data_IF_560478452052
#
_entry.id   IF_560478452052
#
_cell.length_a   1.000
_cell.length_b   1.000
_cell.length_c   1.000
_cell.angle_alpha   90.00
_cell.angle_beta   90.00
_cell.angle_gamma   90.00
#
_symmetry.space_group_name_H-M   'P 1'
#
loop_
_entity.id
_entity.type
_entity.pdbx_description
1 polymer ?
#
# COMPACT_ATOMS: atom_id res chain seq x y z
N UNK A 1 -27.37 -49.76 45.07
CA UNK A 1 -26.61 -50.58 43.73
C UNK A 1 -28.06 -50.13 42.88
N UNK A 2 -28.03 -49.16 41.59
CA UNK A 2 -28.60 -48.98 40.69
C UNK A 2 -28.84 -50.07 39.66
N UNK A 3 -29.00 -50.28 38.93
CA UNK A 3 -29.67 -51.31 37.87
C UNK A 3 -28.73 -50.91 36.73
N UNK A 4 -28.20 -51.44 35.23
CA UNK A 4 -27.80 -51.49 34.59
C UNK A 4 -29.00 -51.05 33.25
N UNK A 5 -29.15 -49.29 32.75
CA UNK A 5 -29.78 -49.09 31.26
C UNK A 5 -29.26 -50.02 30.03
N UNK A 6 -30.55 -50.47 29.47
CA UNK A 6 -30.08 -51.49 28.68
C UNK A 6 -29.81 -51.15 27.52
N UNK A 7 -28.38 -51.79 26.83
CA UNK A 7 -27.56 -51.62 25.52
C UNK A 7 -28.36 -51.52 24.10
N UNK A 8 -29.50 -52.01 23.92
CA UNK A 8 -30.16 -52.08 22.68
C UNK A 8 -31.18 -50.79 22.07
N UNK A 9 -30.83 -50.19 22.59
CA UNK A 9 -31.20 -48.32 22.57
C UNK A 9 -30.29 -47.97 21.33
N UNK A 10 -28.91 -48.09 21.90
CA UNK A 10 -27.95 -47.51 20.93
C UNK A 10 -27.23 -48.03 19.74
N UNK A 11 -27.72 -49.91 20.17
CA UNK A 11 -27.27 -50.18 18.99
C UNK A 11 -27.93 -49.62 18.00
N UNK A 12 -29.27 -49.37 17.98
CA UNK A 12 -30.49 -49.49 16.84
C UNK A 12 -30.05 -47.70 16.43
N UNK A 13 -29.72 -46.63 17.26
CA UNK A 13 -29.46 -45.71 16.63
C UNK A 13 -27.94 -45.59 15.80
N UNK A 14 -26.88 -46.25 16.41
CA UNK A 14 -26.24 -46.40 15.48
C UNK A 14 -25.85 -47.09 14.29
N UNK A 15 -27.06 -48.24 14.22
CA UNK A 15 -27.27 -48.57 12.52
C UNK A 15 -28.11 -47.85 11.91
N UNK A 16 -28.87 -47.03 12.07
CA UNK A 16 -30.16 -45.90 11.49
C UNK A 16 -28.97 -44.77 11.00
N UNK A 17 -27.94 -44.49 11.87
CA UNK A 17 -26.99 -43.78 11.59
C UNK A 17 -26.18 -44.08 10.18
N UNK A 18 -25.18 -45.08 10.74
CA UNK A 18 -24.83 -46.25 9.12
C UNK A 18 -25.48 -46.29 8.09
N UNK A 19 -26.85 -46.18 8.28
CA UNK A 19 -27.39 -46.48 7.02
C UNK A 19 -27.59 -45.10 6.57
N UNK A 20 -27.99 -43.89 7.08
CA UNK A 20 -28.45 -42.87 6.56
C UNK A 20 -26.63 -42.35 5.97
N UNK A 21 -25.23 -42.19 6.45
CA UNK A 21 -24.55 -42.03 5.78
C UNK A 21 -23.70 -42.92 4.60
N UNK A 22 -24.48 -44.15 4.45
CA UNK A 22 -24.32 -44.76 3.22
C UNK A 22 -25.04 -44.50 2.01
N UNK A 23 -26.75 -44.23 2.43
CA UNK A 23 -27.29 -43.77 1.06
C UNK A 23 -27.04 -41.88 1.34
N UNK A 24 -26.33 -41.59 1.82
CA UNK A 24 -25.21 -40.61 1.71
C UNK A 24 -24.20 -40.44 0.64
N UNK A 25 -23.78 -41.37 0.73
CA UNK A 25 -22.13 -41.55 0.43
C UNK A 25 -22.83 -42.24 -1.40
N UNK A 26 -23.87 -43.00 -1.64
CA UNK A 26 -24.42 -43.36 -2.77
C UNK A 26 -24.90 -42.57 -3.13
N UNK A 27 -25.81 -41.31 -2.81
CA UNK A 27 -26.30 -40.43 -3.86
C UNK A 27 -24.80 -39.45 -4.22
N UNK A 28 -23.92 -39.44 -3.25
CA UNK A 28 -22.99 -38.59 -3.63
C UNK A 28 -22.03 -39.32 -4.81
N UNK A 29 -21.97 -40.21 -4.81
CA UNK A 29 -21.17 -41.12 -5.98
C UNK A 29 -22.32 -41.62 -7.59
N UNK A 30 -23.23 -41.30 -7.19
CA UNK A 30 -24.46 -41.91 -8.35
C UNK A 30 -25.65 -40.50 -9.03
N UNK A 31 -24.69 -39.40 -8.46
CA UNK A 31 -25.26 -37.63 -9.15
C UNK A 31 -24.75 -37.33 -9.81
N UNK A 32 -24.96 -37.13 -11.37
CA UNK A 32 -24.02 -36.86 -12.76
C UNK A 32 -23.49 -35.72 -12.41
N UNK A 33 -21.91 -36.16 -12.26
CA UNK A 33 -21.24 -34.61 -12.33
C UNK A 33 -21.05 -33.87 -13.38
N UNK A 34 -22.05 -33.97 -13.71
CA UNK A 34 -22.27 -33.22 -14.91
C UNK A 34 -21.75 -31.44 -14.73
N UNK A 35 -21.61 -30.59 -14.04
CA UNK A 35 -21.05 -29.86 -13.45
C UNK A 35 -19.80 -29.28 -13.43
N UNK A 36 -18.80 -30.30 -13.11
CA UNK A 36 -17.62 -30.49 -13.09
C UNK A 36 -16.79 -30.08 -14.60
N UNK A 37 -17.24 -31.04 -15.80
CA UNK A 37 -17.04 -30.79 -17.12
C UNK A 37 -17.20 -29.19 -18.00
N UNK A 38 -18.88 -28.69 -17.34
CA UNK A 38 -18.99 -27.34 -17.76
C UNK A 38 -17.82 -26.67 -17.01
N UNK A 39 -17.75 -26.57 -15.72
CA UNK A 39 -16.49 -25.49 -14.90
C UNK A 39 -15.37 -25.77 -15.64
N UNK A 40 -15.02 -27.00 -16.32
CA UNK A 40 -13.19 -27.21 -16.95
C UNK A 40 -13.53 -26.27 -18.23
N UNK A 41 -14.42 -26.84 -19.18
CA UNK A 41 -14.41 -26.54 -20.30
C UNK A 41 -14.65 -24.56 -20.23
N UNK A 42 -15.77 -23.50 -19.34
CA UNK A 42 -15.86 -22.54 -19.45
C UNK A 42 -13.97 -22.31 -18.34
N UNK A 43 -13.17 -22.95 -17.37
CA UNK A 43 -12.01 -22.59 -17.37
C UNK A 43 -11.11 -22.49 -18.40
N UNK A 44 -10.83 -23.39 -19.33
CA UNK A 44 -10.38 -23.49 -20.02
C UNK A 44 -10.54 -22.49 -21.65
N UNK A 45 -11.69 -21.92 -21.79
CA UNK A 45 -12.17 -21.26 -22.68
C UNK A 45 -12.31 -19.73 -22.34
N UNK A 46 -12.42 -19.44 -20.66
CA UNK A 46 -12.25 -18.34 -20.24
C UNK A 46 -10.74 -18.07 -19.59
N UNK A 47 -9.47 -18.51 -19.56
CA UNK A 47 -7.95 -18.30 -19.25
C UNK A 47 -6.94 -18.73 -20.06
N UNK A 48 -7.20 -18.21 -21.50
CA UNK A 48 -6.54 -17.67 -22.39
C UNK A 48 -6.05 -15.76 -21.83
N UNK A 49 -5.17 -15.73 -21.38
CA UNK A 49 -5.17 -14.47 -20.81
C UNK A 49 -4.08 -13.95 -22.06
N UNK A 50 -5.21 -13.35 -22.62
CA UNK A 50 -4.18 -12.27 -23.59
C UNK A 50 -3.15 -11.91 -23.12
N UNK A 51 -2.02 -12.13 -23.55
CA UNK A 51 -0.76 -11.14 -22.96
C UNK A 51 -1.46 -9.79 -23.14
N UNK A 52 -1.31 -9.25 -22.04
CA UNK A 52 -1.64 -8.09 -21.80
C UNK A 52 -0.06 -7.22 -22.31
N UNK A 53 0.14 -7.13 -23.02
CA UNK A 53 1.65 -6.10 -23.25
C UNK A 53 1.01 -4.84 -22.69
N UNK A 54 2.01 -4.17 -22.12
CA UNK A 54 1.65 -3.42 -21.42
C UNK A 54 1.49 -1.82 -22.61
N UNK A 55 0.29 -1.38 -22.93
CA UNK A 55 -0.24 -0.72 -23.44
C UNK A 55 0.34 0.88 -22.22
N UNK A 56 1.03 1.45 -23.02
CA UNK A 56 1.14 2.92 -22.76
C UNK A 56 0.21 3.19 -21.79
N UNK A 57 0.44 3.80 -20.32
CA UNK A 57 -0.61 4.22 -19.55
C UNK A 57 -0.54 5.49 -19.87
N UNK A 58 -2.20 5.95 -20.14
CA UNK A 58 -2.65 6.79 -20.51
C UNK A 58 -1.90 8.29 -20.42
N UNK A 59 -1.82 8.59 -21.96
CA UNK A 59 -0.86 9.61 -21.90
C UNK A 59 -1.51 10.89 -21.02
N UNK A 60 -0.87 11.85 -20.55
CA UNK A 60 -0.83 12.75 -19.44
C UNK A 60 -0.98 13.98 -20.65
N UNK A 61 -2.14 14.29 -20.75
CA UNK A 61 -2.75 15.92 -21.12
C UNK A 61 -2.98 16.76 -20.44
N UNK A 62 -2.20 17.97 -20.24
CA UNK A 62 -2.17 19.26 -19.31
C UNK A 62 -3.63 19.37 -20.19
N UNK A 63 -4.86 19.55 -19.31
CA UNK A 63 -6.06 20.48 -19.92
C UNK A 63 -5.83 21.68 -19.41
N UNK A 64 -5.57 22.64 -20.65
CA UNK A 64 -5.28 24.22 -20.55
C UNK A 64 -6.81 24.24 -19.61
N UNK A 65 -6.32 25.56 -18.35
CA UNK A 65 -7.64 26.12 -17.70
C UNK A 65 -7.71 27.68 -18.34
N UNK A 66 -8.70 27.86 -19.08
CA UNK A 66 -8.88 29.15 -19.74
C UNK A 66 -9.68 29.56 -18.66
N UNK A 67 -8.92 30.67 -17.67
CA UNK A 67 -9.94 31.44 -16.72
C UNK A 67 -9.67 33.37 -17.35
N UNK A 68 -11.20 33.72 -17.63
CA UNK A 68 -11.32 35.02 -18.02
C UNK A 68 -11.69 35.51 -16.73
N UNK A 69 -10.87 36.44 -16.33
CA UNK A 69 -11.37 37.17 -14.40
C UNK A 69 -12.44 37.85 -14.98
N UNK A 70 -13.76 38.16 -14.72
CA UNK A 70 -14.94 39.15 -14.12
C UNK A 70 -14.22 40.76 -13.61
N UNK A 71 -13.44 40.68 -12.80
CA UNK A 71 -13.44 41.74 -12.02
C UNK A 71 -11.59 42.01 -12.41
N UNK A 72 -11.77 43.53 -12.92
CA UNK A 72 -10.65 44.35 -13.01
C UNK A 72 -9.50 44.41 -12.37
N UNK A 73 -8.27 44.13 -12.71
CA UNK A 73 -6.86 44.29 -11.41
C UNK A 73 -7.27 45.26 -10.99
N UNK A 74 -6.78 44.97 -9.50
CA UNK A 74 -6.97 46.26 -8.57
C UNK A 74 -5.39 46.19 -8.04
N UNK A 75 -5.09 47.46 -7.20
CA UNK A 75 -3.76 47.11 -6.21
C UNK A 75 -4.19 47.77 -5.10
N UNK A 76 -3.08 47.19 -4.04
CA UNK A 76 -2.98 48.03 -2.76
C UNK A 76 -2.45 49.68 -3.13
N UNK A 77 -2.86 50.34 -2.51
CA UNK A 77 -2.19 51.84 -2.29
C UNK A 77 -1.55 51.55 -0.88
N UNK A 78 -0.20 52.74 -1.29
CA UNK A 78 0.83 52.74 -0.22
C UNK A 78 0.60 52.76 1.05
N UNK A 79 -0.67 53.93 0.90
CA UNK A 79 -1.33 54.40 2.30
C UNK A 79 -2.78 53.53 2.71
N UNK A 80 -2.82 52.58 2.19
CA UNK A 80 -3.45 51.67 2.36
C UNK A 80 -5.05 52.42 2.32
N UNK A 81 -5.18 53.64 1.71
CA UNK A 81 -6.40 54.54 1.14
C UNK A 81 -7.50 53.88 0.69
N UNK A 82 -7.14 52.67 -0.15
CA UNK A 82 -8.08 52.10 -1.13
C UNK A 82 -8.63 50.72 0.03
N UNK A 83 -8.08 50.59 1.24
CA UNK A 83 -8.79 49.29 2.08
C UNK A 83 -9.49 49.87 3.57
N UNK A 84 -10.38 49.46 3.24
CA UNK A 84 -11.75 49.85 3.97
C UNK A 84 -11.48 49.70 5.58
N UNK A 85 -11.00 48.91 5.99
CA UNK A 85 -10.84 48.42 7.36
C UNK A 85 -9.20 48.85 7.71
N UNK A 86 -9.09 49.51 6.94
CA UNK A 86 -7.00 49.86 7.21
C UNK A 86 -6.61 50.12 8.79
N UNK A 87 -8.06 50.84 9.09
CA UNK A 87 -7.46 51.62 10.65
C UNK A 87 -7.81 50.41 11.26
N UNK A 88 -8.35 49.16 11.48
CA UNK A 88 -8.91 48.34 12.55
C UNK A 88 -7.30 47.66 12.61
N UNK A 89 -6.28 47.77 11.92
CA UNK A 89 -5.23 47.05 12.20
C UNK A 89 -4.15 47.36 12.37
N UNK A 90 -2.86 47.06 13.49
CA UNK A 90 -1.69 47.82 13.73
C UNK A 90 -0.86 46.81 12.73
N UNK A 91 -0.17 47.35 11.84
CA UNK A 91 0.61 46.54 10.58
C UNK A 91 2.47 47.11 11.04
N UNK A 92 3.12 46.47 11.24
CA UNK A 92 4.68 46.58 11.12
C UNK A 92 5.08 47.42 9.59
N UNK A 93 5.84 48.35 9.52
CA UNK A 93 6.45 48.94 8.26
C UNK A 93 6.55 47.16 7.11
N UNK A 94 7.47 46.31 7.56
CA UNK A 94 7.34 45.26 6.70
C UNK A 94 5.98 44.41 6.45
N UNK A 95 5.16 44.40 7.56
CA UNK A 95 3.81 43.98 7.02
C UNK A 95 2.78 44.72 6.22
N UNK A 96 3.19 45.91 6.52
CA UNK A 96 2.07 47.10 5.15
C UNK A 96 2.91 46.80 3.90
N UNK A 97 4.11 46.85 3.88
CA UNK A 97 4.80 46.98 2.28
C UNK A 97 4.76 45.37 1.49
N UNK A 98 4.23 43.99 2.62
CA UNK A 98 3.90 42.50 1.94
C UNK A 98 2.30 42.68 2.00
N UNK A 99 1.83 43.68 2.59
CA UNK A 99 0.00 43.73 2.12
C UNK A 99 0.08 44.66 0.61
N UNK A 100 0.69 45.55 0.57
CA UNK A 100 0.60 46.24 -0.60
C UNK A 100 0.90 45.89 -1.64
N UNK A 101 2.25 44.85 -1.57
CA UNK A 101 2.84 44.56 -2.91
C UNK A 101 1.27 42.72 -3.28
N UNK A 102 1.10 42.20 -1.86
CA UNK A 102 0.71 40.91 -2.44
C UNK A 102 -0.97 40.85 -1.94
N UNK A 103 -1.11 41.93 -1.56
CA UNK A 103 -2.83 42.12 -1.23
C UNK A 103 -3.28 41.51 -0.20
N UNK A 104 -1.96 40.48 0.54
CA UNK A 104 -2.23 40.11 1.97
C UNK A 104 -0.89 39.85 2.96
N UNK A 105 -0.96 39.44 3.89
CA UNK A 105 -0.16 39.61 4.69
C UNK A 105 0.01 38.12 6.08
N UNK A 106 0.77 37.58 6.31
CA UNK A 106 0.95 36.46 6.93
C UNK A 106 2.06 36.96 8.17
N UNK A 107 0.59 36.90 9.77
CA UNK A 107 1.53 37.49 10.88
C UNK A 107 1.80 36.19 11.89
N UNK A 108 2.52 36.81 12.58
CA UNK A 108 3.01 35.31 13.84
C UNK A 108 1.32 35.32 14.65
N UNK A 109 0.89 34.07 15.00
CA UNK A 109 0.22 34.14 15.90
C UNK A 109 0.20 33.69 17.27
N UNK A 110 -0.46 34.28 18.77
CA UNK A 110 -0.14 33.30 19.74
C UNK A 110 -0.92 32.59 20.71
N UNK A 111 -2.23 32.44 19.49
CA UNK A 111 -3.23 31.59 19.73
C UNK A 111 -2.51 30.18 19.36
N UNK A 112 -2.84 28.84 19.87
CA UNK A 112 -2.25 27.62 19.89
C UNK A 112 -3.64 26.80 19.11
N UNK A 113 -4.63 27.75 18.47
CA UNK A 113 -5.92 26.98 18.23
C UNK A 113 -6.63 27.96 17.53
N UNK A 114 -7.72 27.72 16.45
CA UNK A 114 -8.35 28.81 15.57
C UNK A 114 -9.24 29.34 16.36
N UNK A 115 -9.97 28.32 17.77
CA UNK A 115 -11.41 29.07 18.43
C UNK A 115 -10.59 30.54 19.12
N UNK A 116 -10.11 30.47 19.71
CA UNK A 116 -9.47 31.98 20.37
C UNK A 116 -9.63 32.77 19.13
N UNK A 117 -9.37 33.25 17.62
CA UNK A 117 -9.04 33.53 17.12
C UNK A 117 -10.46 34.27 16.29
N UNK A 118 -11.25 33.02 16.03
CA UNK A 118 -12.71 33.11 15.78
C UNK A 118 -13.68 33.68 16.63
N UNK A 119 -13.15 33.82 18.06
CA UNK A 119 -14.20 34.12 19.23
C UNK A 119 -13.90 35.88 18.96
N UNK A 120 -12.29 36.05 19.27
CA UNK A 120 -12.25 37.30 19.20
C UNK A 120 -12.40 38.10 18.20
N UNK A 121 -12.56 37.70 16.68
CA UNK A 121 -12.88 38.08 15.90
C UNK A 121 -14.73 38.58 15.66
N UNK A 122 -14.93 37.75 16.51
CA UNK A 122 -16.34 37.84 16.45
C UNK A 122 -16.79 38.60 17.70
N UNK A 123 -16.08 39.26 18.52
CA UNK A 123 -16.52 40.37 19.27
C UNK A 123 -15.88 41.94 18.70
N UNK A 124 -14.56 41.51 17.85
CA UNK A 124 -14.14 42.53 17.05
C UNK A 124 -15.18 43.26 16.05
N UNK A 125 -15.63 42.31 15.37
CA UNK A 125 -16.91 42.64 14.04
C UNK A 125 -15.80 42.14 12.85
N UNK A 126 -14.41 41.74 13.10
CA UNK A 126 -13.48 41.09 11.82
C UNK A 126 -14.24 39.75 11.27
N UNK A 127 -14.39 39.90 9.80
CA UNK A 127 -14.98 38.59 9.06
C UNK A 127 -13.63 37.68 9.07
N UNK A 128 -14.07 36.71 8.85
CA UNK A 128 -13.13 35.74 9.04
C UNK A 128 -13.61 34.51 7.86
N UNK A 129 -12.38 34.12 6.63
CA UNK A 129 -12.25 33.56 5.66
C UNK A 129 -12.10 32.63 6.11
N UNK A 130 -12.77 31.46 6.25
CA UNK A 130 -12.40 29.58 6.94
C UNK A 130 -12.21 29.18 5.19
N UNK A 131 -11.17 28.18 5.10
CA UNK A 131 -11.45 27.60 3.81
C UNK A 131 -11.67 25.77 4.47
N UNK A 132 -12.01 24.82 3.55
CA UNK A 132 -12.15 23.71 3.89
C UNK A 132 -10.63 22.78 4.42
N UNK A 133 -9.88 23.35 3.64
CA UNK A 133 -8.70 23.28 4.52
C UNK A 133 -8.26 22.88 5.89
N UNK A 134 -8.66 24.36 6.35
CA UNK A 134 -8.74 24.18 7.88
C UNK A 134 -9.20 22.74 8.93
N UNK A 135 -10.62 22.60 8.14
CA UNK A 135 -10.84 21.15 8.97
C UNK A 135 -10.39 19.84 8.36
N UNK A 136 -9.94 19.98 6.92
CA UNK A 136 -9.37 18.59 6.38
C UNK A 136 -7.52 18.59 6.79
N UNK A 137 -6.84 19.24 7.42
CA UNK A 137 -5.93 19.47 8.48
C UNK A 137 -5.77 18.46 9.59
N UNK A 138 -7.37 19.42 10.63
CA UNK A 138 -7.07 18.53 11.72
C UNK A 138 -7.39 16.96 11.29
N UNK A 139 -8.27 16.96 10.47
CA UNK A 139 -8.70 15.27 9.97
C UNK A 139 -7.57 14.20 9.60
N UNK A 140 -6.52 15.45 9.11
CA UNK A 140 -4.99 14.56 8.00
C UNK A 140 -4.46 14.81 9.60
N UNK A 141 -4.38 15.05 10.46
CA UNK A 141 -3.24 14.80 12.03
C UNK A 141 -3.95 13.82 12.74
N UNK A 142 -5.37 14.01 13.09
CA UNK A 142 -6.12 12.57 13.73
C UNK A 142 -5.63 11.53 12.89
N UNK A 143 -5.94 11.30 11.71
CA UNK A 143 -5.60 10.19 10.67
C UNK A 143 -4.40 9.63 10.73
N UNK A 144 -3.13 11.09 10.39
CA UNK A 144 -1.83 10.33 10.99
C UNK A 144 -1.12 9.88 12.21
N UNK A 145 -1.67 10.40 13.41
CA UNK A 145 -1.61 9.88 14.57
C UNK A 145 -2.59 8.06 14.34
N UNK A 146 -3.67 8.22 14.30
CA UNK A 146 -4.14 6.71 14.40
C UNK A 146 -3.29 5.42 13.32
N UNK A 147 -3.28 5.97 12.48
CA UNK A 147 -2.08 5.31 11.39
C UNK A 147 -1.12 4.75 11.94
N UNK A 148 -0.12 6.28 12.56
CA UNK A 148 0.82 6.02 13.32
C UNK A 148 1.53 4.73 14.72
N UNK A 149 -0.14 5.05 15.54
CA UNK A 149 0.17 3.88 16.78
C UNK A 149 -0.70 2.83 16.41
N UNK A 150 -1.66 2.54 15.08
CA UNK A 150 -1.83 1.44 14.70
C UNK A 150 -0.75 0.91 13.76
N UNK A 151 0.60 1.74 13.46
CA UNK A 151 1.71 0.73 12.64
C UNK A 151 2.60 0.39 13.51
N UNK A 152 2.77 1.03 14.77
CA UNK A 152 3.85 0.74 15.97
C UNK A 152 3.37 0.12 16.88
N UNK A 153 2.08 -0.22 17.54
CA UNK A 153 1.59 -0.84 18.32
C UNK A 153 1.10 -2.10 17.77
N UNK A 154 0.76 -2.57 16.39
CA UNK A 154 -0.10 -3.86 15.79
C UNK A 154 0.86 -4.35 14.98
N UNK A 155 0.75 -3.13 13.78
CA UNK A 155 0.64 -3.59 12.26
C UNK A 155 2.37 -4.22 12.18
N UNK A 156 3.57 -3.64 12.43
CA UNK A 156 4.46 -3.54 12.55
C UNK A 156 5.05 -5.51 13.18
N UNK A 157 4.20 -5.89 14.35
CA UNK A 157 4.58 -7.13 14.93
C UNK A 157 3.79 -8.21 14.15
N UNK A 158 2.85 -7.81 13.50
CA UNK A 158 2.06 -9.12 12.35
C UNK A 158 2.62 -8.95 11.13
N UNK A 159 3.53 -7.90 10.81
CA UNK A 159 3.79 -8.23 9.56
C UNK A 159 5.34 -8.94 9.82
N UNK A 160 5.79 -8.33 11.21
CA UNK A 160 7.23 -9.67 11.61
C UNK A 160 6.52 -11.06 11.57
N UNK A 161 5.36 -11.39 12.29
CA UNK A 161 5.65 -13.01 12.25
C UNK A 161 4.93 -13.21 10.63
N UNK A 162 4.21 -12.47 9.95
CA UNK A 162 3.64 -12.86 8.27
C UNK A 162 5.20 -13.09 7.61
N UNK A 163 5.87 -12.32 7.79
CA UNK A 163 7.38 -12.67 7.11
C UNK A 163 7.95 -13.79 7.08
N UNK A 164 8.27 -13.74 8.80
CA UNK A 164 8.61 -15.33 9.56
C UNK A 164 8.05 -16.20 8.70
N UNK A 165 6.45 -16.30 8.69
CA UNK A 165 5.83 -17.42 8.01
C UNK A 165 6.20 -17.78 6.62
N UNK A 166 6.08 -16.72 6.07
CA UNK A 166 6.16 -16.43 4.72
C UNK A 166 7.37 -17.02 4.10
N UNK A 167 8.57 -16.66 4.91
CA UNK A 167 9.75 -16.93 4.52
C UNK A 167 9.90 -17.99 4.74
N UNK A 168 9.45 -18.61 5.80
CA UNK A 168 9.51 -20.46 6.29
C UNK A 168 8.84 -21.16 5.19
N UNK A 169 7.62 -20.57 4.96
CA UNK A 169 7.12 -21.42 3.96
C UNK A 169 7.59 -21.84 2.37
N UNK A 170 7.59 -20.31 1.93
CA UNK A 170 8.70 -20.44 0.99
C UNK A 170 9.62 -21.22 0.79
N UNK A 171 10.23 -21.54 1.91
CA UNK A 171 11.70 -22.38 2.09
C UNK A 171 10.98 -23.72 2.05
N UNK A 172 10.11 -24.07 2.30
CA UNK A 172 9.64 -25.50 2.06
C UNK A 172 9.33 -25.49 1.15
N UNK A 173 8.25 -24.86 0.58
CA UNK A 173 8.16 -25.21 -0.74
C UNK A 173 8.83 -24.99 -2.21
N UNK A 174 9.99 -24.60 -1.64
CA UNK A 174 11.25 -24.33 -2.85
C UNK A 174 12.36 -26.04 -2.37
N UNK A 175 12.34 -26.59 -1.05
CA UNK A 175 12.81 -27.42 -0.75
C UNK A 175 12.08 -28.95 -1.78
N UNK A 176 10.93 -28.72 -1.62
CA UNK A 176 9.53 -29.79 -2.17
C UNK A 176 9.79 -29.56 -3.91
N UNK A 177 10.28 -28.61 -4.01
CA UNK A 177 10.41 -28.22 -5.99
C UNK A 177 11.81 -28.46 -6.64
N UNK A 178 12.39 -28.69 -5.52
CA UNK A 178 14.23 -28.76 -6.09
C UNK A 178 13.84 -29.77 -7.33
N UNK A 179 14.97 -29.39 -8.34
CA UNK A 179 14.64 -29.98 -9.76
C UNK A 179 13.27 -30.06 -10.48
N UNK A 180 12.36 -29.71 -10.28
CA UNK A 180 11.85 -29.33 -10.80
C UNK A 180 11.52 -28.19 -11.78
N UNK A 181 10.55 -27.66 -12.68
CA UNK A 181 10.67 -27.11 -13.76
C UNK A 181 10.15 -25.27 -13.12
N UNK A 182 9.65 -25.60 -11.61
CA UNK A 182 8.89 -24.63 -10.14
C UNK A 182 10.41 -23.96 -9.34
N UNK A 183 11.59 -24.87 -9.76
CA UNK A 183 12.18 -24.79 -8.80
C UNK A 183 12.89 -22.84 -8.81
N UNK A 184 13.33 -22.76 -9.63
CA UNK A 184 13.12 -21.25 -9.96
C UNK A 184 12.70 -20.05 -9.55
N UNK A 185 11.16 -20.23 -10.20
CA UNK A 185 9.88 -19.80 -9.16
C UNK A 185 9.72 -19.66 -7.68
N UNK A 186 9.97 -21.03 -6.82
CA UNK A 186 9.86 -21.08 -5.56
C UNK A 186 11.09 -20.51 -4.70
N UNK A 187 12.20 -20.35 -5.88
CA UNK A 187 13.70 -19.48 -5.14
C UNK A 187 13.46 -18.55 -4.89
N UNK A 188 12.61 -17.45 -6.40
CA UNK A 188 12.25 -16.15 -5.93
C UNK A 188 11.65 -15.50 -5.03
N UNK A 189 10.37 -16.87 -4.50
CA UNK A 189 9.43 -16.69 -3.51
C UNK A 189 10.00 -16.47 -2.17
N UNK A 190 11.53 -17.26 -2.22
CA UNK A 190 12.16 -17.15 -0.73
C UNK A 190 12.93 -15.62 -1.08
N UNK A 191 13.75 -15.08 -2.02
CA UNK A 191 14.51 -14.42 -2.30
C UNK A 191 12.95 -12.80 -1.52
N UNK A 192 11.68 -12.81 -2.37
CA UNK A 192 11.09 -12.09 -1.80
C UNK A 192 11.03 -11.91 -0.86
N UNK A 193 10.46 -12.98 0.30
CA UNK A 193 10.16 -12.75 1.43
C UNK A 193 11.21 -12.47 2.36
N UNK A 194 12.83 -13.37 1.95
CA UNK A 194 13.92 -12.73 2.72
C UNK A 194 14.58 -11.32 2.32
N UNK A 195 14.06 -10.53 1.17
CA UNK A 195 14.43 -9.36 1.68
C UNK A 195 13.33 -8.24 2.71
N UNK A 196 11.94 -8.63 2.49
CA UNK A 196 11.25 -7.91 3.26
C UNK A 196 11.46 -8.36 4.52
N UNK A 197 11.45 -9.24 5.11
CA UNK A 197 11.82 -9.92 6.05
C UNK A 197 13.38 -9.07 6.78
N UNK A 198 14.55 -8.56 6.11
CA UNK A 198 15.33 -8.42 6.48
C UNK A 198 15.72 -6.70 6.52
N UNK A 199 14.79 -6.00 5.64
CA UNK A 199 14.05 -4.60 5.80
C UNK A 199 13.87 -4.38 7.34
N UNK A 200 12.48 -5.22 7.60
CA UNK A 200 11.55 -5.55 8.96
C UNK A 200 12.64 -5.76 10.30
N UNK A 201 14.02 -6.39 9.80
CA UNK A 201 13.89 -7.31 10.95
C UNK A 201 15.57 -7.18 10.58
N UNK A 202 17.15 -6.37 11.07
CA UNK A 202 17.85 -6.58 10.46
C UNK A 202 18.91 -8.13 11.00
N UNK A 203 18.27 -8.73 12.03
CA UNK A 203 17.85 -9.88 12.68
C UNK A 203 18.25 -11.31 11.44
N UNK A 204 17.08 -11.01 11.26
CA UNK A 204 16.85 -12.33 10.44
C UNK A 204 17.92 -12.79 9.22
N UNK A 205 17.94 -14.33 9.38
CA UNK A 205 19.46 -14.77 8.65
C UNK A 205 18.55 -15.04 7.08
N UNK A 206 19.33 -14.72 5.84
CA UNK A 206 19.16 -14.70 5.03
C UNK A 206 19.47 -16.20 4.17
N UNK A 207 18.45 -17.10 3.78
CA UNK A 207 18.54 -18.47 3.40
C UNK A 207 19.94 -18.36 2.31
N UNK A 208 21.16 -18.84 2.57
CA UNK A 208 21.89 -19.24 1.44
C UNK A 208 21.75 -18.91 -0.06
N UNK A 209 21.13 -19.81 0.00
CA UNK A 209 20.13 -20.24 -1.76
C UNK A 209 20.02 -18.71 -2.80
N UNK A 210 19.84 -17.48 -1.78
CA UNK A 210 19.25 -16.28 -2.76
C UNK A 210 19.95 -15.18 -1.55
N UNK A 211 21.40 -15.69 -1.00
CA UNK A 211 22.01 -14.81 -0.27
C UNK A 211 22.48 -13.40 -1.13
N UNK A 212 22.94 -13.83 -2.20
CA UNK A 212 24.03 -12.96 -3.24
C UNK A 212 23.12 -11.80 -3.86
N UNK A 213 21.39 -12.79 -4.03
CA UNK A 213 20.41 -11.47 -4.89
C UNK A 213 19.75 -10.69 -4.26
N UNK A 214 19.40 -11.23 -2.53
CA UNK A 214 19.13 -10.89 -1.76
C UNK A 214 20.25 -9.38 -1.50
N UNK A 215 21.12 -9.51 -1.03
CA UNK A 215 22.28 -8.54 -0.87
C UNK A 215 22.43 -7.37 -1.88
N UNK A 216 22.28 -7.95 -2.91
CA UNK A 216 22.38 -7.07 -4.19
C UNK A 216 20.79 -5.91 -3.88
N UNK A 217 19.48 -6.82 -4.09
CA UNK A 217 18.70 -6.14 -3.55
C UNK A 217 18.41 -5.16 -2.81
N UNK A 218 19.22 -5.85 -1.39
CA UNK A 218 18.94 -4.96 -0.15
C UNK A 218 20.47 -3.57 -0.03
N UNK A 219 21.06 -3.90 -1.14
CA UNK A 219 22.16 -2.78 -1.10
C UNK A 219 21.43 -1.79 -1.98
N UNK A 220 20.68 -2.08 -3.48
CA UNK A 220 20.11 -1.00 -4.31
C UNK A 220 19.07 -0.32 -3.24
N UNK A 221 18.07 -1.04 -2.70
CA UNK A 221 17.52 -0.53 -1.73
C UNK A 221 17.99 0.86 -1.18
N UNK A 222 19.24 0.37 -0.11
CA UNK A 222 19.57 1.31 0.53
C UNK A 222 20.50 2.68 -0.48
N UNK A 223 20.35 2.44 -1.64
CA UNK A 223 20.79 3.23 -2.89
C UNK A 223 20.46 4.43 -2.92
N UNK A 224 19.11 4.25 -2.90
CA UNK A 224 17.85 4.81 -3.52
C UNK A 224 17.92 5.65 -4.74
N UNK A 225 18.46 5.11 -5.52
CA UNK A 225 19.00 5.22 -7.18
C UNK A 225 18.09 4.75 -8.02
N UNK A 226 16.65 5.44 -8.25
CA UNK A 226 15.67 5.06 -9.44
C UNK A 226 15.51 3.88 -10.12
N UNK A 227 15.22 3.82 -10.59
CA UNK A 227 14.55 2.75 -11.62
C UNK A 227 15.58 1.58 -12.16
N UNK A 228 16.12 0.78 -11.58
CA UNK A 228 17.26 -0.29 -11.95
C UNK A 228 16.43 -2.10 -12.18
N UNK A 229 17.47 -3.17 -12.51
CA UNK A 229 16.77 -4.53 -12.40
C UNK A 229 16.45 -5.11 -11.16
N UNK A 230 15.97 -5.36 -10.46
CA UNK A 230 15.48 -6.04 -9.50
C UNK A 230 16.31 -7.62 -9.24
N UNK A 231 17.20 -7.48 -8.65
CA UNK A 231 18.39 -8.99 -8.43
C UNK A 231 17.77 -10.33 -7.73
N UNK A 232 16.20 -10.00 -7.22
CA UNK A 232 15.66 -10.91 -6.63
C UNK A 232 14.85 -11.29 -7.74
N UNK A 233 13.59 -10.41 -8.42
CA UNK A 233 12.88 -10.56 -9.31
C UNK A 233 12.62 -11.19 -10.69
N UNK A 234 13.89 -11.18 -10.64
CA UNK A 234 14.77 -12.01 -12.06
C UNK A 234 15.72 -13.03 -11.69
N UNK A 235 15.72 -13.50 -10.69
CA UNK A 235 16.26 -15.01 -10.35
C UNK A 235 16.18 -16.08 -11.47
N UNK A 236 16.86 -16.67 -11.88
CA UNK A 236 16.94 -17.59 -13.07
C UNK A 236 16.38 -17.12 -14.40
N UNK A 237 16.29 -15.55 -14.62
CA UNK A 237 15.90 -15.16 -15.50
C UNK A 237 16.15 -13.87 -15.51
N UNK A 238 16.72 -13.26 -16.27
CA UNK A 238 17.22 -11.55 -16.25
C UNK A 238 17.49 -10.95 -17.08
N UNK A 239 17.62 -11.80 -18.36
CA UNK A 239 18.00 -10.89 -19.90
C UNK A 239 17.30 -10.67 -20.80
N UNK A 240 17.07 -9.81 -21.19
CA UNK A 240 15.94 -9.43 -22.19
C UNK A 240 15.55 -10.89 -22.62
N UNK A 241 14.68 -11.14 -22.81
CA UNK A 241 14.09 -12.65 -23.42
C UNK A 241 13.21 -12.56 -24.94
N UNK A 242 13.62 -13.00 -25.42
CA UNK A 242 13.07 -12.90 -27.07
C UNK A 242 11.98 -13.62 -27.10
N UNK A 243 10.50 -13.23 -26.47
CA UNK A 243 9.73 -14.39 -26.84
C UNK A 243 8.88 -14.70 -28.00
N UNK A 244 9.23 -15.25 -28.61
CA UNK A 244 7.79 -15.37 -30.06
C UNK A 244 7.01 -15.24 -29.66
N UNK A 245 6.04 -14.09 -30.46
CA UNK A 245 4.57 -13.99 -29.93
C UNK A 245 4.28 -13.57 -31.78
N UNK A 246 2.69 -14.34 -31.13
CA UNK A 246 2.01 -14.02 -33.24
C UNK A 246 2.30 -12.93 -33.81
N UNK A 247 2.48 -11.85 -33.49
CA UNK A 247 3.49 -10.49 -33.84
C UNK A 247 4.68 -9.89 -34.12
N UNK A 248 5.58 -11.50 -33.60
CA UNK A 248 7.25 -11.72 -34.42
C UNK A 248 7.67 -11.58 -32.35
N UNK A 249 9.43 -11.50 -32.84
CA UNK A 249 9.80 -11.71 -31.46
C UNK A 249 9.75 -10.46 -31.04
N UNK A 250 9.42 -10.72 -29.32
CA UNK A 250 8.97 -9.70 -28.73
C UNK A 250 10.20 -9.36 -27.40
N UNK A 251 10.63 -8.08 -27.08
CA UNK A 251 11.82 -8.46 -25.60
C UNK A 251 10.65 -8.30 -24.74
N UNK A 252 10.90 -9.13 -23.67
CA UNK A 252 10.84 -9.57 -22.24
C UNK A 252 11.63 -8.50 -21.58
N UNK A 253 11.15 -7.46 -21.00
CA UNK A 253 12.22 -6.90 -20.46
C UNK A 253 12.23 -7.32 -19.35
N UNK A 254 13.67 -7.04 -18.75
CA UNK A 254 13.57 -7.23 -17.07
C UNK A 254 12.45 -6.81 -16.09
N UNK A 255 12.45 -7.38 -14.95
CA UNK A 255 11.78 -6.60 -13.96
C UNK A 255 12.51 -5.55 -12.88
N UNK A 256 11.87 -4.44 -13.20
CA UNK A 256 12.41 -3.24 -13.15
C UNK A 256 11.58 -2.84 -11.41
N UNK A 257 12.33 -2.69 -10.58
CA UNK A 257 12.14 -1.39 -9.05
C UNK A 257 12.41 -0.27 -9.08
N UNK A 258 11.23 0.88 -8.81
CA UNK A 258 12.07 2.31 -8.41
C UNK A 258 12.58 2.16 -7.15
N UNK A 259 14.17 1.91 -7.04
CA UNK A 259 14.48 2.48 -5.43
C UNK A 259 14.28 3.64 -4.96
N UNK A 260 14.16 4.93 -5.37
CA UNK A 260 13.81 5.97 -5.33
C UNK A 260 12.68 6.36 -4.36
N UNK A 261 11.93 5.10 -4.22
CA UNK A 261 10.60 5.28 -3.68
C UNK A 261 10.39 4.61 -1.96
N UNK A 262 12.18 4.64 -1.68
CA UNK A 262 12.52 3.40 -0.41
C UNK A 262 12.71 4.76 0.67
N UNK A 263 12.77 6.26 0.44
CA UNK A 263 13.05 7.13 1.20
C UNK A 263 12.03 6.98 2.49
N UNK A 264 12.24 6.66 3.35
CA UNK A 264 11.01 7.78 4.46
C UNK A 264 10.89 8.63 4.91
N UNK A 265 9.44 9.19 5.04
CA UNK A 265 8.61 10.45 4.72
C UNK A 265 7.67 10.74 6.10
N UNK A 266 7.62 11.98 6.20
CA UNK A 266 6.73 12.13 6.97
C UNK A 266 6.57 11.55 8.36
N UNK A 267 5.74 10.69 8.97
CA UNK A 267 5.95 10.00 10.13
C UNK A 267 7.02 8.95 10.31
N UNK A 268 7.00 8.18 9.43
CA UNK A 268 7.87 7.39 8.70
C UNK A 268 9.71 7.41 9.62
N UNK A 269 9.95 8.87 9.26
CA UNK A 269 10.85 9.24 9.86
C UNK A 269 11.86 9.28 11.14
N UNK A 270 10.52 9.46 11.93
CA UNK A 270 10.24 9.52 13.56
C UNK A 270 11.41 8.04 14.18
N UNK A 271 11.39 7.23 13.74
CA UNK A 271 11.74 6.21 14.59
C UNK A 271 12.45 4.86 13.47
N UNK A 272 13.57 3.96 14.59
CA UNK A 272 14.08 3.21 13.21
C UNK A 272 13.07 2.01 13.29
N UNK A 273 12.02 1.97 13.67
CA UNK A 273 11.05 0.95 13.58
C UNK A 273 10.19 1.38 12.46
N UNK A 274 9.72 2.54 12.89
CA UNK A 274 9.21 3.10 11.30
C UNK A 274 9.60 3.13 9.81
N UNK A 275 11.08 3.83 10.29
CA UNK A 275 11.78 3.40 9.08
C UNK A 275 11.93 1.70 8.23
N UNK A 276 12.10 1.29 8.98
CA UNK A 276 12.43 -0.87 9.01
C UNK A 276 10.84 -1.02 8.20
N UNK A 277 9.79 -0.66 9.00
CA UNK A 277 8.50 -0.54 8.45
C UNK A 277 7.82 -0.69 7.20
N UNK A 278 8.53 0.95 7.11
CA UNK A 278 8.10 1.61 6.06
C UNK A 278 8.94 1.37 4.46
N UNK A 279 9.99 0.80 4.72
CA UNK A 279 11.05 -0.15 4.05
C UNK A 279 10.37 -1.40 3.38
N UNK A 280 9.97 -2.21 4.45
CA UNK A 280 9.18 -3.45 4.40
C UNK A 280 8.51 -3.57 3.89
N UNK A 281 7.07 -2.43 3.87
CA UNK A 281 5.76 -2.05 2.89
C UNK A 281 5.78 -1.38 1.82
N UNK A 282 7.33 -1.02 1.84
CA UNK A 282 7.36 -0.11 -0.06
C UNK A 282 8.01 -1.57 -1.01
N UNK A 283 8.27 -2.62 -0.62
CA UNK A 283 8.70 -4.21 -1.19
C UNK A 283 7.62 -5.04 -1.34
N UNK A 284 6.43 -4.42 -0.66
CA UNK A 284 5.12 -5.11 -1.06
C UNK A 284 4.26 -4.50 -1.80
#
# INVERSE_FOLDING_TARGET
>A
MPEPKPKKKVWIISGILGAVVIIALAVYFVLPKSGQDIIKKTAEDIYKPAVAFASKFATYEEVPVNISPKIPAYSVSQNLSNVTNASDFTFSDAAKNLLVKNAFVVKPSYNNEFFPLYESNRYSHTPSFITTDSMVHNYHLMFDFLLKQLEEQKLAAELKQLNANMLSESLNQYNSLKGTEWENAAKRNVGFFAVGSKLLNSSVNIPSIVANEVNQELALIEAHQGIEKSPVMNIGGGQDTMIDTPQGPQSLEALKEDYSQYIPRGHYDKTEELKAYFKSMMWY
#
